data_IF_224426874405
#
_entry.id   IF_224426874405
#
_cell.length_a   1.000
_cell.length_b   1.000
_cell.length_c   1.000
_cell.angle_alpha   90.00
_cell.angle_beta   90.00
_cell.angle_gamma   90.00
#
_symmetry.space_group_name_H-M   'P 1'
#
loop_
_entity.id
_entity.type
_entity.pdbx_description
1 polymer ?
#
# COMPACT_ATOMS: atom_id res chain seq x y z
N UNK A 1 20.39 13.11 1.99
CA UNK A 1 19.00 13.53 1.21
C UNK A 1 18.52 11.74 1.51
N UNK A 2 17.01 11.73 1.47
CA UNK A 2 16.00 10.30 1.46
C UNK A 2 15.54 10.11 0.03
N UNK A 3 16.18 9.01 -0.73
CA UNK A 3 15.72 8.67 -1.93
C UNK A 3 14.58 8.21 -1.59
N UNK A 4 13.24 8.34 -2.90
CA UNK A 4 12.01 8.40 -2.91
C UNK A 4 12.11 6.80 -2.50
N UNK A 5 12.99 5.74 -2.82
CA UNK A 5 12.51 4.07 -2.63
C UNK A 5 12.76 4.25 -0.99
N UNK A 6 14.25 4.52 -0.59
CA UNK A 6 14.35 5.16 1.13
C UNK A 6 13.22 5.27 1.71
N UNK A 7 12.55 6.75 1.60
CA UNK A 7 11.19 7.34 1.63
C UNK A 7 9.92 5.89 1.82
N UNK A 8 9.60 5.23 0.92
CA UNK A 8 8.82 4.40 0.89
C UNK A 8 9.18 3.31 1.64
N UNK A 9 10.29 2.61 1.46
CA UNK A 9 10.40 1.44 2.48
C UNK A 9 10.31 1.77 3.71
N UNK A 10 10.64 3.22 4.36
CA UNK A 10 10.82 3.07 5.77
C UNK A 10 9.34 4.01 6.44
N UNK A 11 8.67 4.26 5.48
CA UNK A 11 7.43 4.81 6.04
C UNK A 11 6.21 4.25 5.53
N UNK A 12 6.36 3.78 4.49
CA UNK A 12 5.17 2.56 4.04
C UNK A 12 5.42 1.34 4.12
N UNK A 13 6.46 0.63 3.64
CA UNK A 13 6.58 -0.78 3.49
C UNK A 13 7.21 -1.36 5.16
N UNK A 14 7.95 -0.77 5.63
CA UNK A 14 8.08 -1.46 7.03
C UNK A 14 7.44 -1.95 7.69
N UNK A 15 6.29 -0.68 8.06
CA UNK A 15 5.24 -0.78 9.02
C UNK A 15 3.86 -1.71 8.51
N UNK A 16 4.26 -2.79 7.54
CA UNK A 16 3.82 -3.54 7.25
C UNK A 16 4.56 -4.66 7.25
N UNK A 17 5.63 -4.58 8.22
CA UNK A 17 5.87 -5.93 7.85
C UNK A 17 5.34 -6.89 8.84
N UNK A 18 5.01 -7.94 8.84
CA UNK A 18 4.37 -8.82 9.96
C UNK A 18 2.63 -8.59 9.53
N UNK A 19 2.08 -8.24 8.69
CA UNK A 19 1.31 -7.86 8.01
C UNK A 19 0.79 -9.35 6.97
N UNK A 20 -0.37 -9.80 6.74
CA UNK A 20 -0.70 -10.66 5.82
C UNK A 20 -1.92 -10.28 4.75
N UNK A 21 -1.68 -10.77 3.25
CA UNK A 21 -2.48 -9.93 2.21
C UNK A 21 -3.94 -11.45 2.15
N UNK A 22 -4.86 -10.94 2.78
CA UNK A 22 -6.05 -11.09 2.95
C UNK A 22 -7.14 -10.81 1.65
N UNK A 23 -7.31 -10.07 1.35
CA UNK A 23 -7.81 -9.73 -0.07
C UNK A 23 -6.82 -8.95 -1.23
N UNK A 24 -7.60 -8.99 -2.29
CA UNK A 24 -7.45 -8.06 -3.44
C UNK A 24 -8.25 -7.10 -4.22
N UNK A 25 -8.24 -6.39 -4.76
CA UNK A 25 -8.77 -5.24 -5.54
C UNK A 25 -9.03 -5.11 -6.48
N UNK A 26 -9.80 -4.09 -7.32
CA UNK A 26 -9.36 -3.13 -8.42
C UNK A 26 -10.40 -1.65 -8.03
N UNK A 27 -10.21 -0.96 -8.81
CA UNK A 27 -11.37 0.33 -8.83
C UNK A 27 -12.02 0.15 -9.70
N UNK A 28 -13.11 0.83 -9.28
CA UNK A 28 -14.66 0.86 -10.66
C UNK A 28 -13.96 0.45 -12.09
N UNK A 29 -12.80 1.54 -12.42
CA UNK A 29 -12.51 1.32 -14.08
C UNK A 29 -11.09 0.66 -14.15
N UNK A 30 -11.03 0.27 -12.79
CA UNK A 30 -9.89 -1.33 -13.00
C UNK A 30 -8.75 -0.29 -13.55
N UNK A 31 -8.30 0.78 -13.25
CA UNK A 31 -7.11 1.35 -13.55
C UNK A 31 -6.49 1.85 -11.95
N UNK A 32 -6.51 1.10 -11.04
CA UNK A 32 -5.84 0.93 -9.74
C UNK A 32 -6.15 -0.50 -9.31
N UNK A 33 -5.08 -1.16 -8.51
CA UNK A 33 -5.32 -2.17 -7.86
C UNK A 33 -4.62 -1.54 -6.59
N UNK A 34 -4.91 -3.05 -5.79
CA UNK A 34 -4.56 -3.06 -4.29
C UNK A 34 -4.65 -3.85 -3.70
N UNK A 35 -4.90 -4.20 -2.25
CA UNK A 35 -4.69 -5.00 -1.68
C UNK A 35 -5.09 -4.97 0.23
N UNK A 36 -5.80 -5.69 0.68
CA UNK A 36 -5.95 -5.38 2.04
C UNK A 36 -4.72 -6.65 2.48
N UNK A 37 -4.30 -5.74 3.59
CA UNK A 37 -3.41 -6.60 4.92
C UNK A 37 -4.19 -6.67 6.05
N UNK A 38 -4.04 -7.46 6.97
CA UNK A 38 -4.28 -7.92 8.36
C UNK A 38 -2.95 -8.30 8.91
N UNK A 39 -2.51 -6.94 10.17
CA UNK A 39 -1.58 -7.18 11.14
C UNK A 39 -2.03 -8.16 12.55
N UNK A 40 -1.38 -8.71 12.74
CA UNK A 40 -1.72 -9.88 13.63
C UNK A 40 -2.62 -9.42 15.28
N UNK A 41 -2.49 -8.15 15.09
CA UNK A 41 -3.56 -7.43 15.92
C UNK A 41 -5.38 -7.33 15.51
N UNK A 42 -5.17 -7.42 14.18
CA UNK A 42 -6.88 -7.78 13.58
C UNK A 42 -6.53 -6.38 13.00
N UNK A 43 -5.87 -5.60 13.05
CA UNK A 43 -6.18 -4.49 12.47
C UNK A 43 -5.77 -4.84 10.73
N UNK A 44 -6.72 -4.05 10.12
CA UNK A 44 -6.47 -4.46 8.86
C UNK A 44 -6.57 -2.65 7.79
N UNK A 45 -5.99 -2.95 6.80
CA UNK A 45 -5.24 -1.60 5.90
C UNK A 45 -5.47 -1.86 4.32
N UNK A 46 -6.14 -0.79 3.19
CA UNK A 46 -6.30 -1.23 2.60
C UNK A 46 -4.71 -0.74 2.10
N UNK A 47 -3.89 -1.28 1.04
CA UNK A 47 -3.14 -0.55 0.33
C UNK A 47 -2.99 -0.20 -1.39
N UNK A 48 -2.89 0.90 -1.75
CA UNK A 48 -2.78 0.78 -3.38
C UNK A 48 -1.83 1.19 -3.81
N UNK A 49 -1.59 0.28 -4.88
CA UNK A 49 -0.72 0.75 -6.15
C UNK A 49 -0.82 1.73 -6.86
N UNK A 50 0.16 2.79 -6.51
CA UNK A 50 0.28 3.81 -7.59
C UNK A 50 1.54 3.83 -8.41
N UNK A 51 1.23 4.64 -9.50
CA UNK A 51 2.11 4.81 -10.28
C UNK A 51 2.86 5.64 -10.58
N UNK A 52 4.48 6.12 -9.96
CA UNK A 52 4.68 7.96 -10.45
C UNK A 52 4.42 8.12 -11.82
N UNK A 53 3.47 9.58 -11.42
CA UNK A 53 3.32 9.64 -12.90
C UNK A 53 4.00 10.29 -13.70
N UNK A 54 5.40 10.54 -13.26
CA UNK A 54 6.59 11.10 -14.52
C UNK A 54 7.20 10.07 -14.99
N UNK A 55 7.24 8.34 -14.50
CA UNK A 55 7.84 7.61 -14.71
C UNK A 55 9.30 6.91 -14.38
N UNK A 56 9.36 8.35 -12.98
CA UNK A 56 10.42 8.22 -12.80
C UNK A 56 10.59 7.27 -10.93
N UNK A 57 11.38 6.77 -11.00
CA UNK A 57 11.33 6.19 -9.63
C UNK A 57 10.52 4.50 -9.28
N UNK A 58 10.22 4.52 -8.14
CA UNK A 58 9.58 2.96 -8.03
C UNK A 58 8.42 2.98 -7.95
N UNK A 59 7.17 4.05 -7.97
CA UNK A 59 6.34 4.69 -7.74
C UNK A 59 6.00 4.50 -6.51
N UNK A 60 4.60 4.50 -5.74
CA UNK A 60 4.62 4.60 -4.53
C UNK A 60 3.32 3.96 -3.83
N UNK A 61 2.76 3.18 -3.08
CA UNK A 61 1.94 2.47 -2.20
C UNK A 61 1.29 3.67 -0.95
N UNK A 62 -0.32 3.54 -1.47
CA UNK A 62 -0.44 4.16 -0.28
C UNK A 62 -1.85 3.81 0.59
N UNK A 63 -1.13 3.66 1.93
CA UNK A 63 -1.93 2.86 2.86
C UNK A 63 -3.06 3.50 3.30
N UNK A 64 -4.17 3.38 3.49
CA UNK A 64 -5.40 3.97 4.16
C UNK A 64 -6.05 2.74 5.29
N UNK A 65 -6.98 3.38 6.09
CA UNK A 65 -7.29 2.39 6.82
C UNK A 65 -8.58 1.62 6.27
N UNK A 66 -8.82 0.25 6.82
CA UNK A 66 -9.47 -0.30 6.22
C UNK A 66 -11.27 0.17 6.86
N UNK A 67 -12.13 0.16 5.99
CA UNK A 67 -13.16 0.09 6.85
C UNK A 67 -13.93 -0.91 7.59
N UNK A 68 -13.82 -0.83 8.97
CA UNK A 68 -14.31 -2.02 9.40
C UNK A 68 -15.62 -1.72 9.56
N UNK A 69 -16.42 -2.32 9.46
CA UNK A 69 -17.91 -2.84 9.78
C UNK A 69 -18.36 -3.27 8.98
#
# INVERSE_FOLDING_TARGET
MVTEARYLHDMVIEPMVGAKIVRAFTDADDEFAGFTIEFPDGTKKNVWVLADPEGNGCGFLDVTDSEKR
#
